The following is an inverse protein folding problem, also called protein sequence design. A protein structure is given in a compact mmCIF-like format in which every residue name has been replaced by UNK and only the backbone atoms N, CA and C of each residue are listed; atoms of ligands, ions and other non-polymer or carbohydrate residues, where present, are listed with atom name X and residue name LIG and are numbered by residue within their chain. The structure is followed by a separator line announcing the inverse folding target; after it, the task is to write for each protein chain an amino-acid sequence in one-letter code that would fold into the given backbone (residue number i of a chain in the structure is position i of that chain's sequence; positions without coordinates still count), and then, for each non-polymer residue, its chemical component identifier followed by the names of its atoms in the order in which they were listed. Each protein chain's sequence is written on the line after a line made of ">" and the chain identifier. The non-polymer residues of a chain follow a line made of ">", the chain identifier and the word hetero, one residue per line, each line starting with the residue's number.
data_IF_806716059315
#
_entry.id   IF_806716059315
#
_cell.length_a   1.000
_cell.length_b   1.000
_cell.length_c   1.000
_cell.angle_alpha   90.00
_cell.angle_beta   90.00
_cell.angle_gamma   90.00
#
_symmetry.space_group_name_H-M   'P 1'
#
loop_
_entity.id
_entity.type
_entity.pdbx_description
1 polymer ?
#
# COMPACT_ATOMS: atom_id res chain seq x y z
N UNK A 1 -38.07 4.33 12.48
CA UNK A 1 -36.80 4.27 10.45
C UNK A 1 -35.60 5.41 10.88
N UNK A 2 -35.79 6.44 11.40
CA UNK A 2 -34.99 8.11 11.20
C UNK A 2 -33.17 7.26 12.35
N UNK A 3 -33.71 6.83 13.22
CA UNK A 3 -32.46 6.89 14.28
C UNK A 3 -31.76 5.72 13.27
N UNK A 4 -31.61 4.39 12.55
CA UNK A 4 -31.23 3.93 11.80
C UNK A 4 -30.24 4.48 10.75
N UNK A 5 -30.47 5.08 10.04
CA UNK A 5 -30.40 6.18 9.29
C UNK A 5 -29.05 7.08 9.61
N UNK A 6 -29.44 7.54 10.71
CA UNK A 6 -28.14 8.55 11.65
C UNK A 6 -27.23 7.94 11.99
N UNK A 7 -27.43 6.57 12.50
CA UNK A 7 -26.20 5.54 12.90
C UNK A 7 -25.51 5.39 11.86
N UNK A 8 -25.78 5.23 10.36
CA UNK A 8 -25.33 4.37 9.32
C UNK A 8 -24.57 5.75 8.60
N UNK A 9 -24.62 7.22 8.97
CA UNK A 9 -24.55 8.27 8.37
C UNK A 9 -23.10 8.54 9.45
N UNK A 10 -23.51 8.39 10.86
CA UNK A 10 -21.96 8.24 11.72
C UNK A 10 -21.12 7.45 11.59
N UNK A 11 -21.71 6.23 10.92
CA UNK A 11 -20.47 5.28 10.91
C UNK A 11 -19.84 5.24 9.64
N UNK A 12 -20.51 6.08 8.06
CA UNK A 12 -20.20 6.32 7.32
C UNK A 12 -18.85 7.89 7.14
N UNK A 13 -19.15 8.36 8.88
CA UNK A 13 -18.50 9.37 8.95
C UNK A 13 -17.32 9.10 9.22
N UNK A 14 -17.44 8.19 10.74
CA UNK A 14 -16.10 7.69 11.23
C UNK A 14 -15.45 6.77 9.91
N UNK A 15 -15.89 5.81 9.19
CA UNK A 15 -15.22 5.36 8.63
C UNK A 15 -14.73 6.60 7.00
N UNK A 16 -15.28 7.44 7.11
CA UNK A 16 -14.60 8.57 6.26
C UNK A 16 -13.00 9.30 6.88
N UNK A 17 -13.22 9.38 8.06
CA UNK A 17 -12.49 10.24 8.65
C UNK A 17 -11.07 9.18 8.97
N UNK A 18 -11.57 7.93 9.52
CA UNK A 18 -10.85 6.41 10.00
C UNK A 18 -10.41 5.67 8.76
N UNK A 19 -11.02 5.58 7.53
CA UNK A 19 -10.53 4.44 6.60
C UNK A 19 -9.63 4.57 5.79
N UNK A 20 -8.88 5.73 5.82
CA UNK A 20 -7.75 6.42 5.11
C UNK A 20 -6.77 6.13 6.19
N UNK A 21 -6.52 4.32 6.38
CA UNK A 21 -4.97 3.81 7.16
C UNK A 21 -3.66 4.61 6.79
N UNK A 22 -3.23 5.10 7.34
CA UNK A 22 -1.39 5.89 7.23
C UNK A 22 -1.07 5.08 6.22
N UNK A 23 -0.53 3.97 6.08
CA UNK A 23 -0.17 2.90 4.57
C UNK A 23 -0.59 2.96 4.12
N UNK A 24 -2.30 2.67 3.37
CA UNK A 24 -3.31 3.19 2.42
C UNK A 24 -2.57 4.26 2.13
N UNK A 25 -2.50 5.45 2.33
CA UNK A 25 -2.25 6.86 1.99
C UNK A 25 -1.03 6.76 1.75
N UNK A 26 0.15 6.10 2.32
CA UNK A 26 1.62 6.17 1.48
C UNK A 26 1.87 5.12 0.58
N UNK A 27 1.14 3.95 0.37
CA UNK A 27 1.03 3.07 -1.14
C UNK A 27 0.51 3.91 -2.27
N UNK A 28 -0.49 4.59 -1.71
CA UNK A 28 -1.96 5.21 -2.83
C UNK A 28 -1.22 6.81 -3.29
N UNK A 29 -0.23 7.04 -2.51
CA UNK A 29 0.85 8.33 -3.11
C UNK A 29 2.14 7.77 -3.72
N UNK A 30 2.41 6.89 -3.93
CA UNK A 30 4.10 6.40 -4.04
C UNK A 30 4.08 6.20 -5.72
N UNK A 31 5.09 7.01 -6.30
CA UNK A 31 5.25 7.36 -7.82
C UNK A 31 5.13 5.72 -8.13
N UNK A 32 4.92 5.39 -9.97
CA UNK A 32 3.96 4.68 -10.45
C UNK A 32 5.51 3.89 -10.36
N UNK A 33 6.33 3.84 -10.75
CA UNK A 33 7.69 2.98 -10.85
C UNK A 33 7.86 2.11 -9.37
N UNK A 34 7.73 2.72 -8.25
CA UNK A 34 7.94 2.37 -7.46
C UNK A 34 6.42 1.63 -6.52
N UNK A 35 5.56 1.82 -6.89
CA UNK A 35 4.51 0.15 -6.85
C UNK A 35 4.08 -0.50 -8.16
N UNK A 36 5.22 -0.26 -9.22
CA UNK A 36 5.06 -1.10 -10.32
C UNK A 36 6.05 -2.47 -9.97
N UNK A 37 7.33 -1.82 -9.12
CA UNK A 37 8.23 -2.51 -8.39
C UNK A 37 7.61 -3.21 -7.50
N UNK A 38 7.05 -2.66 -6.44
CA UNK A 38 6.47 -3.30 -5.28
C UNK A 38 5.41 -4.56 -5.47
N UNK A 39 4.45 -4.13 -6.55
CA UNK A 39 3.63 -5.06 -7.33
C UNK A 39 4.30 -6.26 -7.92
N UNK A 40 5.42 -6.02 -8.74
CA UNK A 40 6.28 -6.90 -8.94
C UNK A 40 6.57 -7.95 -8.31
N UNK A 41 7.79 -7.32 -6.95
CA UNK A 41 8.12 -7.88 -6.26
C UNK A 41 7.04 -9.14 -5.77
N UNK A 42 5.52 -8.72 -5.12
CA UNK A 42 4.28 -9.04 -4.72
C UNK A 42 3.95 -10.29 -5.63
N UNK A 43 4.53 -10.38 -6.98
CA UNK A 43 3.80 -11.12 -7.87
C UNK A 43 2.81 -10.81 -8.41
N UNK A 44 2.38 -9.43 -8.19
CA UNK A 44 1.36 -9.22 -8.49
C UNK A 44 1.08 -9.09 -10.55
N UNK A 45 -0.22 -9.05 -10.92
CA UNK A 45 -0.15 -8.37 -11.77
C UNK A 45 -0.16 -7.04 -12.18
N UNK A 46 0.16 -6.50 -13.48
CA UNK A 46 0.07 -5.31 -14.08
C UNK A 46 -1.18 -4.61 -13.52
N UNK A 47 -2.45 -5.17 -13.88
CA UNK A 47 -3.51 -4.26 -13.50
C UNK A 47 -3.58 -3.99 -11.90
N UNK A 48 -3.18 -4.80 -11.26
CA UNK A 48 -2.68 -4.14 -9.81
C UNK A 48 -2.21 -2.46 -9.30
N UNK A 49 -1.27 -2.61 -10.35
CA UNK A 49 -0.38 -0.64 -10.47
C UNK A 49 -1.56 0.17 -10.16
N UNK A 50 -2.55 -0.23 -11.01
CA UNK A 50 -3.67 1.13 -10.64
C UNK A 50 -4.11 0.69 -9.74
N UNK A 51 -4.78 0.16 -8.82
CA UNK A 51 -5.13 -0.40 -7.47
C UNK A 51 -4.55 0.80 -6.20
N UNK A 52 -5.58 1.24 -5.56
CA UNK A 52 -5.11 1.84 -4.33
C UNK A 52 -4.87 0.42 -3.37
N UNK A 53 -4.81 0.45 -2.35
CA UNK A 53 -4.51 -0.18 -1.66
C UNK A 53 -5.48 -0.87 -0.58
N UNK A 54 -6.54 -0.41 -0.54
CA UNK A 54 -7.96 -0.37 -0.02
C UNK A 54 -8.67 -1.70 -0.77
N UNK A 55 -8.59 -1.07 -2.34
CA UNK A 55 -9.28 -1.92 -3.58
C UNK A 55 -8.64 -3.48 -3.34
N UNK A 56 -7.26 -3.64 -3.47
CA UNK A 56 -6.70 -5.43 -2.96
C UNK A 56 -7.31 -6.11 -2.04
N UNK A 57 -7.34 -7.57 -2.37
CA UNK A 57 -8.01 -8.60 -1.57
C UNK A 57 -7.47 -8.53 -0.92
N UNK A 58 -7.45 -9.39 0.77
CA UNK A 58 -6.46 -9.99 1.56
C UNK A 58 -5.71 -10.54 1.52
N UNK A 59 -5.46 -11.74 0.30
CA UNK A 59 -4.33 -12.52 -0.25
C UNK A 59 -3.64 -11.23 -0.88
N UNK A 60 -3.51 -10.52 -1.44
CA UNK A 60 -3.30 -9.99 -1.98
C UNK A 60 -1.99 -9.02 -1.28
N UNK A 61 -3.17 -8.46 -0.21
CA UNK A 61 -2.77 -7.47 0.92
C UNK A 61 -1.34 -7.98 1.67
N UNK A 62 -1.46 -9.33 2.19
CA UNK A 62 -0.19 -10.23 2.45
C UNK A 62 0.98 -10.66 1.74
N UNK A 63 0.43 -10.76 0.23
CA UNK A 63 1.77 -11.10 -0.74
C UNK A 63 2.48 -9.59 -0.91
N UNK A 64 1.75 -8.54 -1.14
CA UNK A 64 2.40 -7.50 -0.72
C UNK A 64 3.12 -6.76 0.41
N UNK A 65 2.48 -7.19 1.36
CA UNK A 65 3.23 -6.70 3.02
C UNK A 65 4.92 -7.46 2.60
N UNK A 66 4.56 -9.06 2.34
CA UNK A 66 5.84 -9.68 2.17
C UNK A 66 6.65 -9.48 1.73
N UNK A 67 6.12 -9.09 0.51
CA UNK A 67 7.39 -8.42 -0.10
C UNK A 67 8.08 -7.25 -0.14
N UNK A 68 7.19 -6.35 1.20
CA UNK A 68 8.29 -5.27 1.41
C UNK A 68 8.67 -5.60 2.31
N UNK A 69 8.24 -6.30 3.41
CA UNK A 69 9.45 -6.29 4.06
C UNK A 69 10.51 -7.56 3.94
N UNK A 70 10.58 -8.21 2.71
CA UNK A 70 11.57 -8.72 2.30
C UNK A 70 12.76 -7.69 1.66
N UNK A 71 12.11 -6.77 0.78
CA UNK A 71 12.98 -5.67 0.24
C UNK A 71 13.43 -4.75 1.48
N UNK A 72 12.93 -4.44 2.04
CA UNK A 72 13.91 -3.67 3.04
C UNK A 72 15.02 -3.35 3.92
N UNK A 73 15.34 -4.73 4.39
CA UNK A 73 16.35 -5.02 4.76
C UNK A 73 17.94 -5.04 3.72
N UNK A 74 17.78 -5.41 2.06
CA UNK A 74 18.17 -5.31 1.31
C UNK A 74 18.41 -3.75 1.35
N UNK A 75 17.20 -3.04 0.79
CA UNK A 75 17.57 -1.87 -0.04
C UNK A 75 18.19 -1.00 1.06
N UNK A 76 17.81 -1.42 2.39
CA UNK A 76 18.67 -0.23 3.62
C UNK A 76 19.85 -0.57 3.79
N UNK A 77 20.11 -1.51 3.05
CA UNK A 77 21.68 -1.90 3.08
C UNK A 77 23.16 -1.42 1.64
N UNK A 78 21.96 -1.22 0.67
CA UNK A 78 22.06 -0.54 -0.23
C UNK A 78 22.65 0.94 -0.72
N UNK A 79 21.26 1.47 0.37
CA UNK A 79 20.68 2.83 0.17
C UNK A 79 21.99 3.80 0.71
N UNK A 80 22.38 4.53 0.06
CA UNK A 80 23.13 5.99 0.73
C UNK A 80 24.71 5.83 0.25
N UNK A 81 25.03 4.18 -0.30
CA UNK A 81 26.41 4.30 -0.42
C UNK A 81 26.41 5.45 -2.14
N UNK A 82 27.84 5.79 -2.21
CA UNK A 82 28.72 6.83 -3.47
C UNK A 82 28.39 5.64 -4.35
N UNK A 83 27.77 5.97 -5.87
CA UNK A 83 27.77 5.32 -6.80
C UNK A 83 29.21 5.04 -7.23
N UNK A 84 30.88 5.50 -6.84
CA UNK A 84 31.93 4.10 -6.74
C UNK A 84 32.28 2.84 -6.34
N UNK A 85 31.22 3.15 -5.13
CA UNK A 85 31.34 1.57 -4.53
C UNK A 85 30.43 0.79 -5.03
N UNK A 86 29.48 0.78 -6.21
CA UNK A 86 29.06 0.26 -6.96
C UNK A 86 29.72 -0.09 -8.16
N UNK A 87 30.99 -1.46 -8.15
CA UNK A 87 31.83 -1.35 -8.95
C UNK A 87 31.55 -2.80 -9.75
#
# INVERSE_FOLDING_TARGET
>A
MEQVQAAADSIAQIRGLFGNSRIGSLYDNLEPDMRKTLCFAAGLKKHHVGLKLSQLDHIEKVKLHHAINSLEPVIGKLAGHPINDFK
#
